data_IF_155945889057
#
_entry.id   IF_155945889057
#
_cell.length_a   1.000
_cell.length_b   1.000
_cell.length_c   1.000
_cell.angle_alpha   90.00
_cell.angle_beta   90.00
_cell.angle_gamma   90.00
#
_symmetry.space_group_name_H-M   'P 1'
#
loop_
_entity.id
_entity.type
_entity.pdbx_description
1 polymer ?
#
# COMPACT_ATOMS: atom_id res chain seq x y z
N UNK A 1 9.08 4.60 -15.71
CA UNK A 1 9.09 5.26 -14.52
C UNK A 1 10.69 5.70 -14.03
N UNK A 2 10.93 6.25 -12.91
CA UNK A 2 12.14 6.43 -12.67
C UNK A 2 13.04 5.18 -11.86
N UNK A 3 13.72 5.04 -12.39
CA UNK A 3 14.86 3.51 -11.75
C UNK A 3 14.77 3.43 -10.07
N UNK A 4 14.71 5.19 -9.57
CA UNK A 4 14.65 4.89 -8.11
C UNK A 4 13.17 4.45 -7.48
N UNK A 5 12.04 4.71 -8.53
CA UNK A 5 10.82 5.18 -7.99
C UNK A 5 10.01 3.98 -6.64
N UNK A 6 10.69 2.46 -6.90
CA UNK A 6 10.35 1.70 -5.76
C UNK A 6 11.16 2.03 -4.53
N UNK A 7 12.17 2.61 -4.43
CA UNK A 7 12.96 3.37 -2.84
C UNK A 7 12.30 4.19 -2.89
N UNK A 8 11.75 5.38 -3.48
CA UNK A 8 11.12 6.24 -2.93
C UNK A 8 9.93 6.10 -2.27
N UNK A 9 9.49 4.97 -3.08
CA UNK A 9 7.75 4.51 -2.39
C UNK A 9 7.94 3.98 -1.50
N UNK A 10 9.03 2.78 -1.13
CA UNK A 10 9.04 2.50 0.19
C UNK A 10 9.26 3.57 0.89
N UNK A 11 10.50 4.55 1.14
CA UNK A 11 10.88 5.63 1.82
C UNK A 11 10.10 6.34 2.61
N UNK A 12 8.67 6.34 1.20
CA UNK A 12 8.03 6.94 2.01
C UNK A 12 6.60 6.77 2.87
N UNK A 13 6.15 5.36 2.25
CA UNK A 13 5.82 4.37 3.27
C UNK A 13 6.15 4.08 4.71
N UNK A 14 7.84 3.51 4.96
CA UNK A 14 8.68 3.93 6.28
C UNK A 14 8.24 5.05 7.08
N UNK A 15 8.54 6.38 6.48
CA UNK A 15 8.21 7.59 6.70
C UNK A 15 6.87 7.95 7.38
N UNK A 16 5.73 7.12 6.78
CA UNK A 16 3.73 6.96 7.40
C UNK A 16 4.01 5.93 8.49
N UNK A 17 4.19 6.77 9.96
CA UNK A 17 3.54 5.71 10.86
C UNK A 17 2.85 5.15 11.20
N UNK A 18 2.58 3.41 11.08
CA UNK A 18 1.47 2.67 10.60
C UNK A 18 1.59 1.43 12.14
N UNK A 19 1.43 1.66 13.07
CA UNK A 19 1.72 0.79 14.18
C UNK A 19 -0.06 0.22 14.05
N UNK A 20 -0.25 -1.00 14.27
CA UNK A 20 -1.13 -2.06 14.70
C UNK A 20 -2.51 -1.27 14.97
N UNK A 21 -3.69 -1.22 13.97
CA UNK A 21 -4.67 0.00 14.55
C UNK A 21 -5.02 1.32 13.72
N UNK A 22 -3.24 1.87 13.24
CA UNK A 22 -3.52 3.10 13.07
C UNK A 22 -2.92 3.17 11.66
N UNK A 23 -3.27 2.17 10.15
CA UNK A 23 -2.97 1.75 9.38
C UNK A 23 -3.26 3.26 8.10
N UNK A 24 -4.24 4.26 8.31
CA UNK A 24 -5.25 4.88 7.95
C UNK A 24 -4.49 5.80 6.62
N UNK A 25 -3.51 5.84 7.64
CA UNK A 25 -2.57 7.00 6.48
C UNK A 25 -2.17 6.74 5.88
N UNK A 26 -1.15 5.57 5.78
CA UNK A 26 -0.44 4.29 5.19
C UNK A 26 -1.09 3.58 4.06
N UNK A 27 -2.77 3.48 4.36
CA UNK A 27 -3.48 2.59 3.52
C UNK A 27 -3.84 3.81 2.83
N UNK A 28 -4.32 5.21 3.54
CA UNK A 28 -4.31 6.22 1.98
C UNK A 28 -3.44 6.51 1.01
N UNK A 29 -1.97 6.43 1.41
CA UNK A 29 -0.88 6.71 0.53
C UNK A 29 -0.90 5.92 -0.33
N UNK A 30 -0.99 4.28 -0.16
CA UNK A 30 -0.92 2.67 -1.23
C UNK A 30 -1.95 3.16 -2.22
N UNK A 31 -3.60 3.42 -1.49
CA UNK A 31 -4.31 3.77 -2.55
C UNK A 31 -4.38 4.65 -3.48
N UNK A 32 -3.50 5.61 -3.22
CA UNK A 32 -3.19 6.79 -4.10
C UNK A 32 -1.97 6.20 -5.65
N UNK A 33 -1.38 5.65 -4.64
CA UNK A 33 0.37 5.15 -5.62
C UNK A 33 -0.36 3.90 -6.83
N UNK A 34 -1.92 3.44 -5.78
CA UNK A 34 -2.14 2.23 -6.93
C UNK A 34 -2.84 2.70 -7.87
N UNK A 35 -3.53 4.02 -7.58
CA UNK A 35 -4.32 4.41 -8.87
C UNK A 35 -3.20 5.36 -9.66
N UNK A 36 -2.32 5.93 -9.46
CA UNK A 36 -1.21 6.29 -10.00
C UNK A 36 -0.66 5.27 -10.88
N UNK A 37 -0.36 3.85 -10.38
CA UNK A 37 0.28 2.60 -11.00
C UNK A 37 -0.98 2.33 -12.22
N UNK A 38 -2.01 2.80 -12.26
CA UNK A 38 -2.81 1.86 -13.56
C UNK A 38 -3.82 0.83 -12.50
N UNK A 39 -3.38 0.49 -11.24
CA UNK A 39 -4.64 -0.19 -11.01
C UNK A 39 -5.97 -0.20 -11.15
N UNK A 40 -6.77 -1.33 -11.17
CA UNK A 40 -8.10 -0.68 -11.09
C UNK A 40 -9.09 -1.36 -9.98
N UNK A 41 -10.55 -0.70 -10.00
CA UNK A 41 -11.19 -1.49 -8.93
C UNK A 41 -10.37 -0.88 -7.20
N UNK A 42 -9.71 -0.16 -7.47
CA UNK A 42 -8.89 1.04 -5.84
C UNK A 42 -9.71 0.82 -5.47
N UNK A 43 -9.77 0.13 -4.09
CA UNK A 43 -11.02 0.96 -2.98
C UNK A 43 -10.08 0.42 -1.63
N UNK A 44 -10.54 1.42 -0.34
CA UNK A 44 -10.13 0.60 0.95
C UNK A 44 -11.61 -0.08 1.50
N UNK A 45 -11.55 -1.20 2.05
CA UNK A 45 -12.90 -1.96 2.86
C UNK A 45 -13.19 -1.28 4.31
N UNK A 46 -13.89 -2.12 4.60
CA UNK A 46 -14.49 -1.93 5.79
C UNK A 46 -13.33 -1.91 7.07
N UNK A 47 -12.76 -2.70 6.74
CA UNK A 47 -11.28 -3.21 7.88
C UNK A 47 -10.49 -2.17 7.87
N UNK A 48 -10.46 -1.03 6.08
CA UNK A 48 -8.77 -1.13 6.26
C UNK A 48 -7.87 -0.69 5.44
N UNK A 49 -8.18 -2.16 5.06
CA UNK A 49 -7.23 -2.37 3.66
C UNK A 49 -7.31 -2.31 2.40
N UNK A 50 -5.73 -1.65 1.89
CA UNK A 50 -6.68 -0.91 0.40
C UNK A 50 -6.25 -2.57 -0.43
N UNK A 51 -7.12 -2.64 -1.80
CA UNK A 51 -7.32 -3.34 -2.90
C UNK A 51 -7.18 -2.62 -3.74
N UNK A 52 -6.41 -3.82 -5.23
CA UNK A 52 -6.52 -2.98 -6.26
C UNK A 52 -6.20 -4.23 -7.19
N UNK A 53 -6.29 -4.21 -8.89
CA UNK A 53 -6.47 -5.39 -9.75
C UNK A 53 -5.61 -4.92 -10.87
N UNK A 54 -4.81 -5.68 -10.89
CA UNK A 54 -4.35 -5.46 -12.70
C UNK A 54 -4.51 -6.93 -13.48
N UNK A 55 -4.60 -6.45 -14.53
CA UNK A 55 -5.15 -7.33 -15.44
C UNK A 55 -6.67 -8.28 -15.36
N UNK A 56 -6.70 -9.43 -16.05
CA UNK A 56 -8.18 -10.00 -16.17
C UNK A 56 -8.08 -11.28 -16.36
N UNK A 57 -9.24 -12.48 -16.16
CA UNK A 57 -9.12 -13.90 -17.04
C UNK A 57 -9.43 -14.21 -15.52
N UNK A 58 -9.02 -15.81 -15.69
CA UNK A 58 -9.22 -16.97 -14.81
C UNK A 58 -7.76 -17.54 -15.06
N UNK A 59 -6.54 -17.89 -13.89
CA UNK A 59 -7.32 -17.77 -12.25
C UNK A 59 -6.63 -16.47 -11.93
N UNK A 60 -7.14 -16.54 -11.00
CA UNK A 60 -6.79 -14.68 -10.24
C UNK A 60 -5.77 -15.00 -9.12
N UNK A 61 -5.10 -14.34 -8.80
CA UNK A 61 -3.69 -14.31 -8.15
C UNK A 61 -3.59 -12.91 -7.19
N UNK A 62 -3.87 -13.42 -6.00
CA UNK A 62 -3.64 -12.52 -4.89
C UNK A 62 -2.28 -12.41 -4.20
N UNK A 63 -1.87 -11.37 -4.15
CA UNK A 63 -0.54 -11.01 -3.41
C UNK A 63 -1.05 -10.20 -2.36
N UNK A 64 -1.06 -10.70 -1.25
CA UNK A 64 -1.58 -10.44 0.12
C UNK A 64 -0.48 -10.21 1.00
N UNK A 65 -0.06 -9.09 1.56
CA UNK A 65 0.62 -8.84 2.43
C UNK A 65 0.27 -7.37 3.69
N UNK A 66 0.94 -7.06 4.50
CA UNK A 66 0.31 -6.35 5.67
C UNK A 66 1.37 -4.96 5.77
N UNK A 67 0.47 -3.71 6.19
CA UNK A 67 1.07 -2.79 6.27
C UNK A 67 1.57 -2.24 7.19
N UNK A 68 1.15 -3.11 8.60
CA UNK A 68 0.94 -2.37 10.07
C UNK A 68 2.57 -3.13 10.34
N UNK A 69 2.65 -1.98 11.90
CA UNK A 69 4.42 -2.42 12.35
C UNK A 69 3.77 -2.32 13.69
N UNK A 70 4.80 -2.89 14.61
CA UNK A 70 5.39 -2.74 15.79
C UNK A 70 5.22 -1.59 16.29
N UNK A 71 4.93 -0.84 17.27
CA UNK A 71 5.09 0.55 18.19
C UNK A 71 6.79 0.49 17.98
N UNK A 72 6.69 1.93 17.77
CA UNK A 72 8.12 2.41 17.79
C UNK A 72 8.70 3.17 16.82
N UNK A 73 9.63 4.36 16.52
CA UNK A 73 9.90 5.01 15.03
C UNK A 73 11.68 4.74 15.18
N UNK A 74 11.75 4.00 13.77
CA UNK A 74 13.69 4.16 13.81
C UNK A 74 13.11 5.62 12.59
N UNK A 75 14.41 6.12 12.60
CA UNK A 75 15.02 6.97 11.62
C UNK A 75 15.47 6.54 10.21
N UNK A 76 14.41 6.83 9.13
CA UNK A 76 14.39 6.78 7.95
C UNK A 76 15.72 7.89 7.27
#
# INVERSE_FOLDING_TARGET
MERDYPIKLLEKALKTYSPSGREQELATLLKGEMKALGFRNVQLDKAGNVHGEVGGGSPTVMLCGHMDTVPGWIPV
#
